data_IF_372297615104
#
_entry.id   IF_372297615104
#
_cell.length_a   1.000
_cell.length_b   1.000
_cell.length_c   1.000
_cell.angle_alpha   90.00
_cell.angle_beta   90.00
_cell.angle_gamma   90.00
#
_symmetry.space_group_name_H-M   'P 1'
#
loop_
_entity.id
_entity.type
_entity.pdbx_description
1 polymer ?
#
# COMPACT_ATOMS: atom_id res chain seq x y z
N UNK A 1 -7.63 -30.51 -9.34
CA UNK A 1 -7.26 -28.95 -8.40
C UNK A 1 -6.00 -28.57 -9.01
N UNK A 2 -5.53 -27.90 -10.23
CA UNK A 2 -4.12 -27.89 -9.99
C UNK A 2 -4.18 -26.01 -11.49
N UNK A 3 -5.18 -25.36 -11.33
CA UNK A 3 -5.22 -24.28 -12.66
C UNK A 3 -5.13 -23.15 -11.82
N UNK A 4 -5.64 -23.11 -10.69
CA UNK A 4 -4.96 -21.75 -9.84
C UNK A 4 -3.30 -21.69 -9.96
N UNK A 5 -2.27 -22.72 -9.56
CA UNK A 5 -1.16 -22.62 -9.61
C UNK A 5 -0.78 -22.77 -10.59
N UNK A 6 -1.10 -22.89 -11.59
CA UNK A 6 -0.37 -22.69 -13.63
C UNK A 6 -0.89 -21.55 -13.48
N UNK A 7 -1.84 -20.36 -13.39
CA UNK A 7 -2.50 -19.05 -13.80
C UNK A 7 -1.44 -18.30 -13.04
N UNK A 8 -0.87 -18.63 -11.77
CA UNK A 8 0.21 -17.64 -11.18
C UNK A 8 1.31 -17.76 -11.59
N UNK A 9 2.00 -18.49 -12.07
CA UNK A 9 3.05 -18.89 -12.78
C UNK A 9 3.62 -18.55 -14.00
N UNK A 10 2.31 -18.12 -14.77
CA UNK A 10 2.42 -17.62 -16.04
C UNK A 10 2.22 -15.79 -15.95
N UNK A 11 1.07 -15.35 -14.74
CA UNK A 11 0.85 -13.73 -14.77
C UNK A 11 2.68 -13.31 -13.97
N UNK A 12 3.49 -14.24 -13.12
CA UNK A 12 4.67 -13.77 -12.88
C UNK A 12 5.36 -13.62 -14.23
N UNK A 13 5.40 -14.47 -15.48
CA UNK A 13 5.99 -14.86 -16.28
C UNK A 13 5.62 -13.12 -17.37
N UNK A 14 4.58 -12.79 -17.34
CA UNK A 14 4.04 -12.14 -18.80
C UNK A 14 4.39 -10.71 -18.14
N UNK A 15 4.63 -10.28 -16.74
CA UNK A 15 4.67 -9.29 -16.00
C UNK A 15 3.16 -8.38 -15.77
N UNK A 16 2.50 -9.08 -15.32
CA UNK A 16 0.91 -8.64 -15.00
C UNK A 16 1.16 -8.24 -13.04
N UNK A 17 2.27 -7.43 -13.41
CA UNK A 17 2.42 -6.69 -11.84
C UNK A 17 1.38 -5.34 -11.76
N UNK A 18 0.60 -4.95 -10.81
CA UNK A 18 0.30 -3.99 -10.35
C UNK A 18 1.82 -3.02 -10.09
N UNK A 19 1.84 -1.62 -10.66
CA UNK A 19 3.16 -1.12 -9.54
C UNK A 19 2.63 -0.59 -8.16
N UNK A 20 3.24 -0.95 -7.52
CA UNK A 20 3.08 -0.66 -6.07
C UNK A 20 3.82 0.36 -5.29
N UNK A 21 3.28 1.23 -4.30
CA UNK A 21 3.58 2.30 -3.73
C UNK A 21 3.63 1.92 -2.35
N UNK A 22 4.30 2.81 -1.51
CA UNK A 22 4.10 2.78 0.22
C UNK A 22 3.24 4.34 0.64
N UNK A 23 2.19 3.98 1.70
CA UNK A 23 1.98 5.19 2.12
C UNK A 23 1.88 4.76 3.63
N UNK A 24 1.81 6.03 4.48
CA UNK A 24 2.34 5.92 5.88
C UNK A 24 0.51 5.63 6.45
N UNK A 25 1.05 5.10 7.55
CA UNK A 25 -0.57 5.20 8.43
C UNK A 25 -0.51 6.25 9.64
N UNK A 26 -1.61 6.88 9.59
CA UNK A 26 -1.53 7.93 10.97
C UNK A 26 -1.38 7.33 12.06
N UNK A 27 -0.67 7.85 12.52
CA UNK A 27 -0.06 7.32 14.09
C UNK A 27 -0.30 8.50 14.92
N UNK A 28 -1.29 9.04 15.57
CA UNK A 28 -1.48 10.03 16.92
C UNK A 28 -0.76 10.29 17.80
N UNK A 29 0.19 8.78 18.15
CA UNK A 29 1.16 9.00 19.11
C UNK A 29 2.41 9.11 18.78
N UNK A 30 2.77 9.16 17.83
CA UNK A 30 4.16 9.57 17.10
C UNK A 30 4.48 10.86 17.34
N UNK A 31 5.97 11.20 17.66
CA UNK A 31 6.37 12.49 17.85
C UNK A 31 7.24 13.31 16.64
N UNK A 32 6.61 12.41 15.46
CA UNK A 32 7.03 12.95 14.12
C UNK A 32 6.28 13.36 13.36
N UNK A 33 5.63 14.77 12.62
CA UNK A 33 4.82 15.31 12.18
C UNK A 33 4.98 16.26 10.94
N UNK A 34 4.68 15.55 9.63
CA UNK A 34 4.87 16.08 8.64
C UNK A 34 3.89 15.80 7.09
N UNK A 35 4.54 16.48 6.02
CA UNK A 35 3.23 16.30 4.87
C UNK A 35 3.95 14.97 4.29
N UNK A 36 2.78 13.86 4.48
CA UNK A 36 3.13 12.57 3.59
C UNK A 36 1.87 12.17 2.83
N UNK A 37 2.03 10.95 2.07
CA UNK A 37 0.89 10.12 1.86
C UNK A 37 0.49 9.10 2.61
N UNK A 38 -0.95 9.46 3.20
CA UNK A 38 -1.69 8.77 4.35
C UNK A 38 -2.68 7.48 3.64
N UNK A 39 -2.24 6.79 3.80
CA UNK A 39 -3.23 5.61 3.53
C UNK A 39 -4.46 5.91 3.64
N UNK A 40 -5.53 5.43 2.68
CA UNK A 40 -6.44 4.93 3.38
C UNK A 40 -6.60 3.93 4.66
N UNK A 41 -7.34 4.58 5.61
CA UNK A 41 -8.02 4.02 6.99
C UNK A 41 -8.97 2.98 6.55
N UNK A 42 -9.55 2.77 5.53
CA UNK A 42 -10.16 1.50 4.94
C UNK A 42 -9.36 -0.09 4.30
N UNK A 43 -7.79 0.35 4.33
CA UNK A 43 -7.17 -0.05 3.88
C UNK A 43 -6.62 -2.00 5.10
N UNK A 44 -7.09 -2.43 4.47
CA UNK A 44 -6.82 -4.13 5.47
C UNK A 44 -6.06 -4.79 4.33
N UNK A 45 -5.91 -6.14 5.15
CA UNK A 45 -4.83 -6.93 5.19
C UNK A 45 -5.45 -8.20 3.77
N UNK A 46 -6.11 -7.83 3.34
CA UNK A 46 -7.15 -8.21 1.96
C UNK A 46 -6.85 -7.41 0.96
N UNK A 47 -7.07 -6.36 1.01
CA UNK A 47 -7.68 -5.39 0.13
C UNK A 47 -6.27 -4.37 -0.12
N UNK A 48 -5.55 -4.22 -1.72
CA UNK A 48 -4.64 -3.05 -1.10
C UNK A 48 -5.34 -1.96 -2.14
N UNK A 49 -5.35 -0.93 -1.79
CA UNK A 49 -6.08 0.35 -2.26
C UNK A 49 -4.91 1.28 -3.04
N UNK A 50 -5.42 2.12 -4.17
CA UNK A 50 -4.66 2.65 -4.53
C UNK A 50 -3.88 3.81 -3.89
N UNK A 51 -2.69 4.13 -4.20
CA UNK A 51 -2.02 5.37 -3.62
C UNK A 51 -2.46 6.90 -3.39
N UNK A 52 -2.57 7.17 -2.24
CA UNK A 52 -3.33 9.12 -2.10
C UNK A 52 -2.38 9.66 -3.27
N UNK A 53 -3.38 10.63 -4.03
CA UNK A 53 -2.93 11.39 -5.02
C UNK A 53 -2.38 12.57 -4.21
N UNK A 54 -2.37 13.03 -3.41
CA UNK A 54 -2.15 14.30 -2.57
C UNK A 54 -1.31 13.65 -1.02
N UNK A 55 -0.42 14.75 -0.53
CA UNK A 55 0.40 14.45 0.26
C UNK A 55 -0.71 15.03 1.37
N UNK A 56 -0.76 14.35 2.54
CA UNK A 56 -1.58 15.48 3.97
C UNK A 56 -0.75 15.74 4.97
N UNK A 57 -0.88 16.98 5.89
CA UNK A 57 0.03 16.84 7.07
C UNK A 57 -0.72 15.82 8.54
N UNK A 58 0.53 14.75 8.60
CA UNK A 58 -0.50 13.91 9.73
C UNK A 58 0.89 13.71 10.59
N UNK A 59 0.61 13.19 11.58
CA UNK A 59 1.80 12.33 12.40
C UNK A 59 1.84 11.08 11.78
N UNK A 60 3.05 10.68 11.69
CA UNK A 60 3.30 9.62 11.05
C UNK A 60 4.66 8.71 11.54
N UNK A 61 5.10 7.33 12.02
CA UNK A 61 6.04 6.62 12.26
C UNK A 61 6.43 6.25 10.69
N UNK A 62 7.91 6.39 10.72
CA UNK A 62 8.83 5.64 9.38
C UNK A 62 8.63 3.82 9.79
N UNK A 63 8.35 3.01 10.72
CA UNK A 63 7.79 1.82 10.89
C UNK A 63 6.32 1.67 10.20
N UNK A 64 5.41 2.38 10.30
CA UNK A 64 4.24 2.28 9.80
C UNK A 64 3.70 2.99 8.41
N UNK A 65 4.03 1.92 7.55
CA UNK A 65 3.77 2.22 6.25
C UNK A 65 2.91 0.72 5.72
N UNK A 66 1.95 0.51 4.49
CA UNK A 66 1.54 -0.30 4.35
C UNK A 66 1.65 -0.24 2.15
N UNK A 67 0.95 -1.10 1.54
CA UNK A 67 1.25 -1.23 0.46
C UNK A 67 -0.23 -0.30 -0.16
N UNK A 68 0.46 0.25 -1.32
CA UNK A 68 -0.69 0.24 -2.63
C UNK A 68 -0.67 0.89 -3.92
N UNK A 69 -1.33 0.78 -4.42
CA UNK A 69 -1.09 0.97 -5.94
C UNK A 69 -0.78 1.93 -6.70
N UNK A 70 0.09 1.98 -7.52
CA UNK A 70 0.45 3.40 -8.18
C UNK A 70 -0.20 3.59 -9.72
#
# INVERSE_FOLDING_TARGET
MSDVAMANVEALADGEGTNAGYCYLEDTWSTKRGYKYFCDSKTDKNTIYPCPSSMESGWYDDNKQDRCTK
#
